data_IF_979296338606
#
_entry.id   IF_979296338606
#
_cell.length_a   1.000
_cell.length_b   1.000
_cell.length_c   1.000
_cell.angle_alpha   90.00
_cell.angle_beta   90.00
_cell.angle_gamma   90.00
#
_symmetry.space_group_name_H-M   'P 1'
#
loop_
_entity.id
_entity.type
_entity.pdbx_description
1 polymer ?
#
# COMPACT_ATOMS: atom_id res chain seq x y z
N UNK A 1 34.22 14.42 48.21
CA UNK A 1 34.06 15.33 46.95
C UNK A 1 34.70 15.14 45.85
N UNK A 2 36.11 14.96 45.42
CA UNK A 2 36.38 14.32 44.08
C UNK A 2 35.83 13.03 43.64
N UNK A 3 36.21 11.90 44.49
CA UNK A 3 35.18 10.65 43.57
C UNK A 3 33.99 10.73 43.57
N UNK A 4 33.13 11.63 44.27
CA UNK A 4 31.56 11.29 44.04
C UNK A 4 31.38 12.18 42.09
N UNK A 5 32.05 13.61 42.62
CA UNK A 5 32.25 14.31 40.99
C UNK A 5 32.35 13.46 39.90
N UNK A 6 33.46 12.38 40.01
CA UNK A 6 33.77 11.64 39.03
C UNK A 6 32.65 10.14 38.60
N UNK A 7 32.17 10.20 39.84
CA UNK A 7 31.29 9.14 39.68
C UNK A 7 29.65 9.69 38.63
N UNK A 8 29.44 10.65 39.39
CA UNK A 8 28.10 11.75 37.98
C UNK A 8 28.67 11.84 36.88
N UNK A 9 29.88 12.39 36.45
CA UNK A 9 30.22 12.65 35.14
C UNK A 9 30.44 11.03 34.15
N UNK A 10 30.75 9.70 34.89
CA UNK A 10 30.58 8.72 34.39
C UNK A 10 29.29 8.14 33.99
N UNK A 11 28.22 8.09 35.16
CA UNK A 11 26.90 7.73 35.16
C UNK A 11 25.95 8.84 33.84
N UNK A 12 26.33 10.14 33.79
CA UNK A 12 25.78 10.70 32.91
C UNK A 12 26.76 10.37 31.36
N UNK A 13 27.48 9.89 31.18
CA UNK A 13 28.24 9.71 29.88
C UNK A 13 26.97 8.33 29.58
N UNK A 14 27.25 7.42 30.75
CA UNK A 14 26.55 6.41 30.22
C UNK A 14 24.86 6.30 30.00
N UNK A 15 24.43 7.18 30.27
CA UNK A 15 23.06 7.32 30.38
C UNK A 15 22.88 7.96 28.89
N UNK A 16 23.82 9.23 28.78
CA UNK A 16 24.06 9.68 27.21
C UNK A 16 24.36 8.83 26.18
N UNK A 17 24.91 7.63 26.55
CA UNK A 17 24.83 5.98 25.29
C UNK A 17 23.76 5.74 25.82
N UNK A 18 23.31 5.18 26.11
CA UNK A 18 21.77 4.62 26.27
C UNK A 18 20.48 5.38 25.67
N UNK A 19 20.61 6.56 25.62
CA UNK A 19 19.70 7.38 24.97
C UNK A 19 19.84 7.06 23.79
N UNK A 20 21.23 7.85 23.46
CA UNK A 20 21.59 7.68 22.05
C UNK A 20 21.25 6.13 20.98
N UNK A 21 21.42 5.21 21.86
CA UNK A 21 21.37 3.46 21.15
C UNK A 21 19.64 3.87 20.93
N UNK A 22 18.90 3.99 22.07
CA UNK A 22 17.39 4.25 21.38
C UNK A 22 16.79 4.65 20.53
N UNK A 23 17.50 5.95 20.46
CA UNK A 23 16.99 6.75 19.35
C UNK A 23 17.33 6.15 18.01
N UNK A 24 18.21 5.54 18.00
CA UNK A 24 18.79 4.28 16.53
C UNK A 24 18.16 3.07 16.68
N UNK A 25 16.99 2.68 17.57
CA UNK A 25 16.80 1.55 17.13
C UNK A 25 15.20 1.60 16.92
N UNK A 26 14.86 2.97 16.86
CA UNK A 26 13.25 2.51 16.19
C UNK A 26 13.47 2.26 14.96
N UNK A 27 13.87 1.29 14.62
CA UNK A 27 14.07 0.41 13.54
C UNK A 27 12.50 0.65 12.72
N UNK A 28 12.26 1.12 11.59
CA UNK A 28 11.18 0.50 11.14
C UNK A 28 11.06 -0.90 10.56
N UNK A 29 9.35 -0.77 11.28
CA UNK A 29 9.08 -2.30 11.30
C UNK A 29 9.74 -2.85 10.77
N UNK A 30 10.49 -4.26 10.26
CA UNK A 30 11.35 -5.34 9.08
C UNK A 30 10.58 -6.05 8.02
N UNK A 31 8.78 -5.33 8.73
CA UNK A 31 7.58 -6.02 7.27
C UNK A 31 6.78 -4.79 7.57
N UNK A 32 6.81 -4.12 6.35
CA UNK A 32 5.25 -2.85 6.11
C UNK A 32 4.50 -3.04 6.34
N UNK A 33 3.15 -2.79 6.90
CA UNK A 33 1.97 -2.93 6.47
C UNK A 33 1.11 -2.39 5.72
N UNK A 34 0.79 -3.25 4.44
CA UNK A 34 0.21 -3.03 2.94
C UNK A 34 -1.49 -2.70 3.28
N UNK A 35 -1.82 -1.40 2.60
CA UNK A 35 -3.14 -1.48 3.27
C UNK A 35 -3.43 -1.13 0.91
N UNK A 36 -4.16 -2.40 0.72
CA UNK A 36 -4.80 -2.05 -0.84
C UNK A 36 -6.25 -1.56 -0.73
N UNK A 37 -5.85 -0.75 -1.80
CA UNK A 37 -7.38 0.24 -2.01
C UNK A 37 -7.73 0.17 -3.17
N UNK A 38 -8.99 -0.55 -3.53
CA UNK A 38 -9.48 -0.85 -4.98
C UNK A 38 -10.71 0.11 -5.10
N UNK A 39 -10.59 0.63 -6.43
CA UNK A 39 -12.15 1.18 -6.52
C UNK A 39 -12.49 0.76 -8.11
N UNK A 40 -13.39 0.12 -8.22
CA UNK A 40 -14.27 -0.50 -9.08
C UNK A 40 -15.05 0.57 -10.30
N UNK A 41 -15.10 -0.30 -11.20
CA UNK A 41 -15.70 0.51 -12.50
C UNK A 41 -15.00 2.17 -12.68
N UNK A 42 -14.00 2.70 -12.10
CA UNK A 42 -13.30 3.95 -12.61
C UNK A 42 -12.19 3.95 -13.70
N UNK A 43 -12.51 4.84 -14.89
CA UNK A 43 -11.62 5.80 -15.63
C UNK A 43 -10.24 6.21 -14.95
N UNK A 44 -9.38 6.69 -15.48
CA UNK A 44 -8.46 7.47 -14.40
C UNK A 44 -9.11 9.69 -15.09
N UNK A 45 -10.46 9.11 -14.87
CA UNK A 45 -10.96 10.85 -14.45
C UNK A 45 -10.63 11.44 -13.05
N UNK A 46 -9.47 11.93 -12.87
CA UNK A 46 -8.96 12.14 -11.48
C UNK A 46 -7.81 13.05 -11.46
N UNK A 47 -7.98 13.96 -10.78
CA UNK A 47 -7.31 15.22 -11.21
C UNK A 47 -5.45 14.94 -11.27
N UNK A 48 -5.46 13.92 -10.48
CA UNK A 48 -3.78 13.61 -10.25
C UNK A 48 -3.30 13.04 -12.22
N UNK A 49 -4.12 12.42 -12.83
CA UNK A 49 -4.18 12.84 -14.34
C UNK A 49 -4.77 13.48 -15.38
N UNK A 50 -4.62 14.57 -14.51
CA UNK A 50 -4.50 15.77 -15.51
C UNK A 50 -6.47 15.87 -15.70
N UNK A 51 -7.27 15.19 -15.14
CA UNK A 51 -8.84 16.04 -15.04
C UNK A 51 -8.64 17.13 -14.66
N UNK A 52 -9.17 18.63 -15.64
CA UNK A 52 -9.26 19.90 -14.22
C UNK A 52 -10.62 19.82 -13.70
N UNK A 53 -11.43 18.83 -14.16
CA UNK A 53 -12.87 19.29 -13.25
C UNK A 53 -13.35 18.49 -12.18
N UNK A 54 -12.55 16.79 -12.37
CA UNK A 54 -12.85 16.78 -10.88
C UNK A 54 -11.97 16.97 -9.60
N UNK A 55 -12.18 16.76 -8.57
CA UNK A 55 -11.57 17.05 -7.43
C UNK A 55 -11.60 16.43 -6.70
N UNK A 56 -10.67 15.53 -6.48
CA UNK A 56 -9.82 14.51 -5.76
C UNK A 56 -8.49 14.68 -4.72
N UNK A 57 -9.02 15.91 -3.62
CA UNK A 57 -7.54 16.05 -3.17
C UNK A 57 -6.74 15.14 -2.74
N UNK A 58 -7.72 14.25 -1.90
CA UNK A 58 -7.14 13.10 -0.97
C UNK A 58 -6.33 11.91 -1.61
N UNK A 59 -6.54 11.72 -3.13
CA UNK A 59 -5.98 10.76 -3.93
C UNK A 59 -4.62 11.63 -5.03
N UNK A 60 -4.90 13.03 -5.11
CA UNK A 60 -3.64 13.77 -4.97
C UNK A 60 -2.65 13.76 -4.65
N UNK A 61 -2.96 14.16 -3.27
CA UNK A 61 -1.93 14.02 -1.67
C UNK A 61 -1.40 12.77 -2.11
N UNK A 62 -2.27 11.43 -1.80
CA UNK A 62 -1.45 10.21 -1.92
C UNK A 62 -0.65 10.09 -3.22
N UNK A 63 -0.68 11.06 -4.79
CA UNK A 63 0.20 10.67 -5.18
C UNK A 63 1.27 11.34 -5.65
N UNK A 64 0.56 12.90 -4.96
CA UNK A 64 2.21 13.54 -4.87
C UNK A 64 2.78 12.96 -3.27
N UNK A 65 2.86 12.24 -2.40
CA UNK A 65 3.44 11.19 -1.90
C UNK A 65 4.09 10.40 -2.19
N UNK A 66 3.44 9.51 -3.25
CA UNK A 66 4.26 8.33 -3.80
C UNK A 66 4.26 8.46 -4.98
N UNK A 67 3.86 7.01 -5.81
CA UNK A 67 4.20 7.07 -7.45
C UNK A 67 2.96 6.71 -8.37
N UNK A 68 2.58 7.42 -9.27
CA UNK A 68 1.63 7.37 -10.41
C UNK A 68 2.01 6.95 -11.61
N UNK A 69 1.37 5.83 -11.44
CA UNK A 69 1.27 5.30 -12.89
C UNK A 69 0.68 5.31 -14.07
N UNK A 70 0.54 6.49 -15.22
CA UNK A 70 0.10 6.51 -16.13
C UNK A 70 -0.24 6.14 -16.93
N UNK A 71 0.33 4.23 -16.92
CA UNK A 71 0.23 3.57 -18.14
C UNK A 71 -0.48 2.08 -17.72
N UNK A 72 -1.22 2.19 -16.62
CA UNK A 72 -1.69 0.64 -15.37
C UNK A 72 -2.86 0.26 -15.94
N UNK A 73 -3.13 -0.95 -17.04
CA UNK A 73 -3.86 -1.68 -17.67
C UNK A 73 -4.51 -3.12 -16.99
N UNK A 74 -6.12 -3.14 -17.24
CA UNK A 74 -6.50 -4.40 -16.31
C UNK A 74 -6.33 -5.01 -17.61
N UNK A 75 -5.77 -6.54 -17.43
CA UNK A 75 -6.60 -7.68 -17.58
C UNK A 75 -7.66 -8.69 -18.17
N UNK A 76 -8.76 -7.28 -17.46
CA UNK A 76 -9.85 -7.72 -17.90
C UNK A 76 -10.77 -6.76 -17.62
N UNK A 77 -11.32 -6.28 -18.49
CA UNK A 77 -12.40 -5.06 -18.30
C UNK A 77 -13.99 -5.41 -17.88
N UNK A 78 -13.90 -6.41 -17.09
CA UNK A 78 -15.05 -7.32 -16.19
C UNK A 78 -14.36 -7.60 -14.45
N UNK A 79 -15.35 -7.08 -13.57
CA UNK A 79 -15.24 -7.26 -12.29
C UNK A 79 -14.84 -8.05 -11.49
N UNK A 80 -14.82 -9.19 -11.94
CA UNK A 80 -14.94 -10.43 -11.07
C UNK A 80 -13.95 -11.21 -11.84
N UNK A 81 -13.43 -11.22 -13.19
CA UNK A 81 -12.56 -12.04 -13.83
C UNK A 81 -11.01 -10.73 -13.57
N UNK A 82 -11.16 -9.39 -13.22
CA UNK A 82 -10.50 -8.53 -12.95
C UNK A 82 -9.90 -8.65 -11.27
N UNK A 83 -10.63 -8.96 -10.59
CA UNK A 83 -10.10 -9.12 -9.01
C UNK A 83 -9.58 -10.42 -8.86
N UNK A 84 -10.37 -11.08 -9.57
CA UNK A 84 -9.58 -12.99 -9.73
C UNK A 84 -7.79 -12.77 -10.17
N UNK A 85 -7.85 -11.63 -10.93
CA UNK A 85 -6.10 -11.43 -11.64
C UNK A 85 -5.17 -10.85 -10.47
N UNK A 86 -5.78 -9.53 -10.12
CA UNK A 86 -5.59 -9.06 -8.59
C UNK A 86 -5.17 -9.87 -7.63
N UNK A 87 -6.42 -10.71 -6.94
CA UNK A 87 -6.05 -11.64 -5.81
C UNK A 87 -4.94 -12.62 -6.03
N UNK A 88 -4.78 -13.35 -7.44
CA UNK A 88 -4.34 -14.72 -7.18
C UNK A 88 -2.89 -14.74 -7.78
N UNK A 89 -2.60 -13.45 -8.62
CA UNK A 89 -1.87 -12.55 -9.20
C UNK A 89 -1.83 -13.65 -10.73
N UNK A 90 -2.78 -14.20 -11.17
CA UNK A 90 -2.58 -15.07 -12.50
C UNK A 90 -3.31 -14.77 -13.50
N UNK A 91 -3.48 -14.50 -14.81
CA UNK A 91 -4.46 -14.31 -15.96
C UNK A 91 -5.64 -15.35 -15.55
N UNK A 92 -6.67 -15.03 -15.77
CA UNK A 92 -8.20 -15.23 -15.60
C UNK A 92 -8.35 -16.72 -16.45
N UNK A 93 -8.00 -16.39 -17.49
CA UNK A 93 -7.80 -17.58 -18.58
C UNK A 93 -6.74 -19.05 -17.72
N UNK A 94 -5.93 -18.62 -17.00
CA UNK A 94 -5.27 -19.67 -16.82
C UNK A 94 -6.11 -20.65 -15.41
N UNK A 95 -6.56 -19.78 -14.97
CA UNK A 95 -7.38 -20.14 -13.95
C UNK A 95 -8.93 -20.52 -14.08
N UNK A 96 -9.76 -20.57 -14.59
CA UNK A 96 -10.44 -20.51 -15.65
C UNK A 96 -12.06 -19.28 -14.93
N UNK A 97 -11.32 -18.75 -14.16
CA UNK A 97 -12.15 -17.28 -13.69
C UNK A 97 -12.48 -15.96 -14.94
N UNK A 98 -12.55 -16.51 -16.22
CA UNK A 98 -12.61 -15.52 -16.86
C UNK A 98 -14.26 -14.87 -17.52
N UNK A 99 -14.85 -16.38 -17.62
CA UNK A 99 -16.27 -16.52 -17.22
C UNK A 99 -16.84 -15.30 -16.06
N UNK A 100 -17.55 -14.18 -16.40
CA UNK A 100 -18.97 -13.80 -14.98
C UNK A 100 -19.66 -15.51 -14.83
N UNK A 101 -20.24 -16.00 -13.74
CA UNK A 101 -20.99 -16.78 -13.61
C UNK A 101 -22.30 -16.20 -13.95
N UNK A 102 -22.89 -16.06 -14.88
CA UNK A 102 -23.97 -16.31 -15.64
C UNK A 102 -24.51 -17.60 -14.93
N UNK A 103 -25.67 -18.02 -13.92
CA UNK A 103 -26.25 -19.20 -13.88
C UNK A 103 -27.07 -19.70 -15.42
N UNK A 104 -25.91 -20.44 -16.29
CA UNK A 104 -27.09 -21.13 -17.05
C UNK A 104 -28.29 -21.62 -16.12
N UNK A 105 -29.27 -21.25 -16.63
CA UNK A 105 -30.62 -22.06 -16.16
C UNK A 105 -30.62 -23.16 -16.71
N UNK A 106 -29.96 -24.25 -15.67
CA UNK A 106 -29.60 -25.65 -16.15
C UNK A 106 -30.98 -26.31 -17.28
N UNK A 107 -31.09 -26.06 -18.59
CA UNK A 107 -32.54 -26.83 -19.31
C UNK A 107 -31.80 -28.14 -19.27
N UNK A 108 -32.50 -28.50 -17.76
CA UNK A 108 -32.81 -30.16 -17.37
C UNK A 108 -33.59 -30.78 -19.16
N UNK A 109 -32.66 -31.44 -19.77
CA UNK A 109 -32.82 -32.27 -20.56
C UNK A 109 -33.26 -33.42 -20.21
#
# INVERSE_FOLDING_TARGET
MQKTVIVILLLSESLAMSFMKRLAYQSAPTQPNILWITCEDMSPHLSCYGDNEVKTPNIDQLAAEGICYTHAYTTAGVCAPSRSSIITGMYQTSIGTQHMRTLQASKKK
#
